data_IF_740862808650
#
_entry.id   IF_740862808650
#
_cell.length_a   1.000
_cell.length_b   1.000
_cell.length_c   1.000
_cell.angle_alpha   90.00
_cell.angle_beta   90.00
_cell.angle_gamma   90.00
#
_symmetry.space_group_name_H-M   'P 1'
#
loop_
_entity.id
_entity.type
_entity.pdbx_description
1 polymer ?
#
# COMPACT_ATOMS: atom_id res chain seq x y z
N UNK A 1 -10.38 -28.57 -0.56
CA UNK A 1 -8.47 -28.83 -0.09
C UNK A 1 -8.27 -28.62 -1.82
N UNK A 2 -6.97 -28.17 -1.84
CA UNK A 2 -6.13 -27.72 -3.07
C UNK A 2 -4.96 -27.98 -2.69
N UNK A 3 -3.86 -29.40 -3.12
CA UNK A 3 -2.59 -29.29 -3.21
C UNK A 3 -2.30 -29.45 -4.32
N UNK A 4 -0.64 -28.59 -4.50
CA UNK A 4 0.01 -29.08 -5.86
C UNK A 4 -0.72 -28.27 -6.63
N UNK A 5 -1.77 -27.59 -7.06
CA UNK A 5 -2.70 -27.07 -8.01
C UNK A 5 -4.02 -27.86 -8.10
N UNK A 6 -3.96 -29.26 -7.14
CA UNK A 6 -5.02 -30.19 -8.07
C UNK A 6 -5.83 -30.29 -6.73
N UNK A 7 -7.26 -29.94 -7.30
CA UNK A 7 -8.31 -30.28 -5.87
C UNK A 7 -8.49 -32.32 -5.65
N UNK A 8 -8.20 -32.12 -4.37
CA UNK A 8 -8.36 -32.99 -3.67
C UNK A 8 -9.27 -33.69 -2.73
N UNK A 9 -9.99 -32.62 -2.53
CA UNK A 9 -10.99 -32.63 -1.82
C UNK A 9 -12.39 -31.35 -1.57
N UNK A 10 -13.62 -32.10 -2.16
CA UNK A 10 -14.41 -31.06 -2.06
C UNK A 10 -15.61 -31.36 -0.96
N UNK A 11 -15.81 -30.57 0.21
CA UNK A 11 -17.22 -31.17 0.87
C UNK A 11 -17.30 -30.23 1.14
N UNK A 12 -19.02 -29.94 1.89
CA UNK A 12 -19.90 -29.09 2.54
C UNK A 12 -19.33 -28.62 3.70
N UNK A 13 -19.37 -27.20 4.03
CA UNK A 13 -19.36 -27.03 5.32
C UNK A 13 -20.08 -25.42 5.30
N UNK A 14 -20.70 -25.71 7.12
CA UNK A 14 -21.32 -24.39 7.28
C UNK A 14 -20.45 -22.98 7.53
N UNK A 15 -20.70 -22.01 6.57
CA UNK A 15 -19.95 -21.04 6.87
C UNK A 15 -21.06 -19.85 6.24
N UNK A 16 -20.56 -18.60 6.95
CA UNK A 16 -21.27 -17.71 6.59
C UNK A 16 -20.94 -16.92 5.13
N UNK A 17 -21.48 -16.05 4.48
CA UNK A 17 -21.12 -15.15 3.22
C UNK A 17 -20.11 -15.10 3.02
N UNK A 18 -18.93 -15.44 1.89
CA UNK A 18 -18.12 -14.89 2.11
C UNK A 18 -17.03 -15.91 1.82
N UNK A 19 -15.55 -15.73 1.71
CA UNK A 19 -14.76 -16.96 0.99
C UNK A 19 -13.32 -16.72 2.45
N UNK A 20 -13.22 -17.94 2.81
CA UNK A 20 -12.36 -18.07 3.59
C UNK A 20 -10.99 -19.02 2.85
N UNK A 21 -9.86 -18.17 2.62
CA UNK A 21 -8.42 -19.60 2.04
C UNK A 21 -7.93 -19.27 3.49
N UNK A 22 -7.57 -20.55 3.49
CA UNK A 22 -5.98 -21.75 4.39
C UNK A 22 -5.31 -21.93 3.85
N UNK A 23 -4.22 -21.40 3.94
CA UNK A 23 -2.97 -21.78 3.37
C UNK A 23 -1.97 -22.30 3.99
N UNK A 24 -1.53 -23.48 4.01
CA UNK A 24 -0.58 -24.16 4.94
C UNK A 24 0.79 -24.76 4.53
N UNK A 25 1.46 -24.50 4.77
CA UNK A 25 2.98 -25.38 4.14
C UNK A 25 3.31 -24.60 3.11
N UNK A 26 3.24 -23.21 3.18
CA UNK A 26 3.46 -22.69 1.77
C UNK A 26 5.24 -22.97 1.16
N UNK A 27 5.33 -23.12 -0.45
CA UNK A 27 6.61 -23.79 -1.31
C UNK A 27 6.45 -25.28 -0.86
N UNK A 28 5.96 -26.51 0.20
CA UNK A 28 5.95 -27.62 0.71
C UNK A 28 6.42 -28.26 -1.04
N UNK A 29 5.62 -28.25 -1.95
CA UNK A 29 6.82 -28.78 -3.23
C UNK A 29 7.40 -27.98 -4.28
N UNK A 30 8.23 -26.88 -3.65
CA UNK A 30 8.74 -25.88 -4.40
C UNK A 30 10.39 -25.69 -3.75
N UNK A 31 11.22 -26.95 -3.65
CA UNK A 31 12.13 -26.71 -2.38
C UNK A 31 13.16 -25.14 -2.43
N UNK A 32 13.27 -25.10 -3.52
CA UNK A 32 14.57 -24.08 -4.25
C UNK A 32 13.49 -22.41 -3.62
N UNK A 33 12.50 -22.53 -3.83
CA UNK A 33 11.63 -21.61 -3.16
C UNK A 33 10.75 -21.11 -1.68
N UNK A 34 11.75 -22.37 -1.25
CA UNK A 34 11.41 -21.97 0.15
C UNK A 34 12.40 -21.78 0.70
N UNK A 35 13.74 -22.04 -0.08
CA UNK A 35 14.87 -21.63 0.93
C UNK A 35 15.21 -19.85 0.23
N UNK A 36 14.44 -20.02 -0.25
CA UNK A 36 14.91 -18.36 -0.99
C UNK A 36 13.70 -17.37 0.44
N UNK A 37 12.76 -18.19 1.29
CA UNK A 37 12.03 -17.22 2.25
C UNK A 37 13.18 -16.85 3.54
N UNK A 38 13.24 -15.39 3.64
CA UNK A 38 13.75 -14.58 4.73
C UNK A 38 13.28 -15.22 6.12
N UNK A 39 13.96 -14.72 6.82
CA UNK A 39 13.28 -14.74 8.52
C UNK A 39 12.14 -14.12 8.57
N UNK A 40 11.10 -15.19 9.60
CA UNK A 40 9.57 -14.89 9.72
C UNK A 40 9.14 -13.53 10.09
N UNK A 41 10.41 -12.78 10.91
CA UNK A 41 9.93 -11.64 11.22
C UNK A 41 10.22 -10.44 9.93
N UNK A 42 10.87 -11.28 8.78
CA UNK A 42 11.12 -10.28 7.55
C UNK A 42 9.77 -10.14 6.73
N UNK A 43 9.51 -11.66 6.51
CA UNK A 43 8.25 -12.12 6.22
C UNK A 43 7.01 -11.41 6.63
N UNK A 44 7.21 -11.27 7.58
CA UNK A 44 5.92 -10.46 8.35
C UNK A 44 5.77 -8.95 8.60
N UNK A 45 7.15 -8.84 8.46
CA UNK A 45 7.02 -6.97 8.22
C UNK A 45 6.81 -6.82 6.64
N UNK A 46 6.87 -7.88 5.59
CA UNK A 46 6.55 -7.76 4.32
C UNK A 46 4.88 -7.62 4.21
N UNK A 47 4.56 -8.78 5.01
CA UNK A 47 2.82 -9.19 4.82
C UNK A 47 2.54 -7.86 5.64
N UNK A 48 2.80 -7.42 6.62
CA UNK A 48 2.27 -6.17 7.05
C UNK A 48 2.37 -5.18 6.47
N UNK A 49 3.11 -4.75 5.58
CA UNK A 49 3.29 -3.68 4.26
C UNK A 49 2.59 -3.65 3.38
N UNK A 50 1.78 -4.68 3.13
CA UNK A 50 0.88 -5.23 1.86
C UNK A 50 -0.59 -4.61 2.21
N UNK A 51 -0.73 -6.03 4.03
CA UNK A 51 -1.88 -4.90 4.40
C UNK A 51 -1.99 -3.68 4.54
N UNK A 52 -0.84 -2.96 5.35
CA UNK A 52 -1.05 -1.52 5.22
C UNK A 52 -1.62 -0.69 4.22
N UNK A 53 -0.65 -1.03 3.11
CA UNK A 53 -1.28 -0.46 1.67
C UNK A 53 -2.33 -0.57 1.28
N UNK A 54 -3.10 -1.94 1.47
CA UNK A 54 -4.74 -1.86 0.90
C UNK A 54 -5.48 -1.57 2.11
N UNK A 55 -4.99 -1.14 3.40
CA UNK A 55 -5.95 -0.58 4.59
C UNK A 55 -5.85 0.80 3.79
N UNK A 56 -4.74 1.36 2.95
CA UNK A 56 -4.81 2.81 2.90
C UNK A 56 -5.53 2.83 2.08
N UNK A 57 -5.48 2.18 0.40
CA UNK A 57 -6.09 2.26 -0.34
C UNK A 57 -7.46 2.05 -0.46
N UNK A 58 -8.12 1.05 0.34
CA UNK A 58 -10.11 0.89 0.77
C UNK A 58 -9.99 1.40 1.93
N UNK A 59 -10.18 2.48 2.85
CA UNK A 59 -10.31 2.83 4.37
C UNK A 59 -11.69 2.76 4.39
N UNK A 60 -12.77 2.00 3.24
CA UNK A 60 -13.61 1.59 3.49
C UNK A 60 -13.84 0.30 3.88
N UNK A 61 -12.85 0.07 4.04
CA UNK A 61 -12.47 -1.76 4.16
C UNK A 61 -11.46 -2.24 5.62
N UNK A 62 -12.54 -2.78 6.06
CA UNK A 62 -11.85 -3.01 7.90
C UNK A 62 -11.01 -3.98 7.65
N UNK A 63 -9.58 -3.76 8.06
CA UNK A 63 -8.57 -4.87 8.07
C UNK A 63 -8.49 -5.36 9.48
N UNK A 64 -8.41 -6.51 9.47
CA UNK A 64 -7.29 -7.69 10.87
C UNK A 64 -6.38 -8.12 10.40
N UNK A 65 -5.28 -7.68 11.08
CA UNK A 65 -3.98 -9.12 11.16
C UNK A 65 -3.54 -9.58 12.05
N UNK A 66 -3.38 -10.85 12.40
CA UNK A 66 -3.27 -11.29 13.62
C UNK A 66 -1.59 -12.30 12.84
N UNK A 67 -0.57 -12.23 13.56
CA UNK A 67 0.53 -12.57 13.72
C UNK A 67 0.80 -13.28 15.50
N UNK A 68 1.03 -14.59 15.29
CA UNK A 68 1.09 -15.17 16.26
C UNK A 68 0.10 -15.28 17.36
N UNK A 69 -1.60 -14.85 17.18
CA UNK A 69 -2.23 -14.65 17.60
C UNK A 69 -2.24 -13.25 18.41
N UNK A 70 -1.73 -12.35 18.14
CA UNK A 70 -1.10 -10.71 18.39
C UNK A 70 -1.94 -10.34 17.02
N UNK A 71 -2.78 -9.09 17.79
CA UNK A 71 -2.95 -8.11 16.83
C UNK A 71 -1.69 -7.29 16.20
N UNK A 72 -1.85 -7.32 15.06
CA UNK A 72 -0.56 -5.89 14.27
C UNK A 72 -1.24 -4.82 13.36
N UNK A 73 -1.65 -5.35 13.10
CA UNK A 73 -3.14 -4.33 12.25
C UNK A 73 -4.42 -4.79 12.97
N UNK A 74 -5.06 -3.41 12.74
CA UNK A 74 -6.94 -3.28 12.59
C UNK A 74 -7.03 -2.09 12.32
N UNK A 75 -7.98 -1.78 11.47
CA UNK A 75 -8.18 -0.62 10.83
C UNK A 75 -9.94 -0.47 11.16
N UNK A 76 -10.23 0.44 11.37
CA UNK A 76 -11.94 1.18 11.56
C UNK A 76 -12.73 0.54 10.25
N UNK A 77 -12.09 0.57 9.38
CA UNK A 77 -13.82 0.68 7.89
C UNK A 77 -14.76 1.80 7.31
N UNK A 78 -13.96 2.88 7.87
CA UNK A 78 -15.01 4.08 8.00
C UNK A 78 -14.84 4.97 6.86
N UNK A 79 -14.29 4.24 6.41
CA UNK A 79 -14.20 5.38 4.32
C UNK A 79 -13.24 6.21 4.72
N UNK A 80 -12.66 7.08 5.78
CA UNK A 80 -11.22 7.77 6.01
C UNK A 80 -10.26 7.91 5.89
N UNK A 81 -9.42 8.26 4.96
CA UNK A 81 -7.85 7.81 5.09
C UNK A 81 -7.16 8.39 5.96
N UNK A 82 -7.58 9.59 6.85
CA UNK A 82 -7.08 9.98 8.22
C UNK A 82 -7.39 9.10 9.23
N UNK A 83 -8.84 8.02 9.60
CA UNK A 83 -8.72 7.48 10.60
C UNK A 83 -7.89 6.34 10.33
N UNK A 84 -7.56 5.46 9.09
CA UNK A 84 -6.28 4.66 8.51
C UNK A 84 -5.47 4.95 9.25
N UNK A 85 -5.08 6.17 9.30
CA UNK A 85 -3.86 6.68 9.22
C UNK A 85 -3.86 6.47 10.66
N UNK A 86 -4.48 6.47 11.50
CA UNK A 86 -4.76 7.24 13.32
C UNK A 86 -4.26 5.62 13.37
N UNK A 87 -4.95 4.56 12.87
CA UNK A 87 -5.42 3.68 13.28
C UNK A 87 -3.92 2.85 12.70
N UNK A 88 -3.34 2.98 12.11
CA UNK A 88 -2.03 2.71 11.82
C UNK A 88 -0.73 2.96 12.16
N UNK A 89 -0.62 4.60 12.27
CA UNK A 89 0.38 4.92 12.90
C UNK A 89 0.45 5.80 14.40
N UNK A 90 -0.98 5.66 14.90
CA UNK A 90 -1.18 6.12 15.99
C UNK A 90 -1.79 7.71 15.57
N UNK A 91 -2.36 8.28 16.87
CA UNK A 91 -3.16 9.84 16.90
C UNK A 91 -2.05 10.86 16.57
N UNK A 92 -1.18 10.75 17.60
CA UNK A 92 -0.04 11.85 17.23
C UNK A 92 0.31 12.13 15.66
N UNK A 93 0.94 10.90 15.34
CA UNK A 93 1.65 10.91 13.96
C UNK A 93 0.05 11.81 13.06
N UNK A 94 -1.07 11.15 13.07
CA UNK A 94 -2.15 11.17 12.19
C UNK A 94 -2.71 12.88 12.32
N UNK A 95 -2.54 13.50 13.19
CA UNK A 95 -3.08 14.76 13.59
C UNK A 95 -1.93 15.53 12.67
N UNK A 96 -0.90 15.72 13.04
CA UNK A 96 -0.04 16.41 12.43
C UNK A 96 0.07 16.57 10.99
N UNK A 97 -0.38 15.74 10.48
CA UNK A 97 -0.50 15.34 8.48
C UNK A 97 -1.50 16.19 8.13
N UNK A 98 -0.88 16.65 7.05
CA UNK A 98 -1.17 18.30 6.23
C UNK A 98 -2.47 17.54 5.33
N UNK A 99 -3.60 18.11 5.03
CA UNK A 99 -4.11 17.56 3.61
C UNK A 99 -3.44 17.93 2.56
N UNK A 100 -3.39 17.33 1.23
CA UNK A 100 -3.21 17.53 -0.20
C UNK A 100 -4.66 17.44 -0.94
N UNK A 101 -5.09 18.28 -1.22
CA UNK A 101 -6.01 18.20 -2.47
C UNK A 101 -5.70 18.88 -3.54
N UNK A 102 -5.00 18.72 -4.62
CA UNK A 102 -4.69 19.68 -5.94
C UNK A 102 -5.34 18.75 -7.22
N UNK A 103 -5.55 19.39 -7.84
CA UNK A 103 -5.88 19.16 -9.31
C UNK A 103 -5.18 20.01 -10.44
N UNK A 104 -4.77 18.89 -11.65
CA UNK A 104 -3.84 19.91 -12.73
C UNK A 104 -4.38 19.50 -14.13
N UNK A 105 -4.95 20.55 -14.70
CA UNK A 105 -5.85 20.50 -16.19
C UNK A 105 -7.46 20.53 -16.12
N UNK A 106 -8.09 20.49 -17.08
CA UNK A 106 -9.46 20.68 -17.09
C UNK A 106 -9.91 19.71 -17.98
N UNK A 107 -9.48 18.52 -18.69
CA UNK A 107 -9.59 17.93 -19.61
C UNK A 107 -9.57 16.33 -19.65
N UNK A 108 -9.58 15.41 -20.29
CA UNK A 108 -9.73 14.00 -19.93
C UNK A 108 -8.17 13.51 -19.26
N UNK A 109 -7.27 14.33 -19.47
CA UNK A 109 -5.99 14.20 -18.89
C UNK A 109 -5.75 15.03 -18.06
N UNK A 110 -6.72 15.42 -16.80
CA UNK A 110 -6.49 15.83 -15.76
C UNK A 110 -5.67 14.37 -14.93
N UNK A 111 -5.10 14.96 -14.20
CA UNK A 111 -4.63 14.90 -12.62
C UNK A 111 -5.11 15.55 -11.60
N UNK A 112 -5.46 14.27 -10.72
CA UNK A 112 -5.63 14.99 -9.07
C UNK A 112 -5.17 14.33 -8.03
N UNK A 113 -4.42 14.83 -6.62
CA UNK A 113 -3.82 14.10 -6.34
C UNK A 113 -4.51 15.09 -4.90
N UNK A 114 -4.87 13.94 -4.10
CA UNK A 114 -5.45 13.97 -2.97
C UNK A 114 -4.49 13.31 -1.80
N UNK A 115 -4.79 13.75 -0.39
CA UNK A 115 -4.18 12.97 0.68
C UNK A 115 -3.64 13.27 1.96
N UNK A 116 -2.56 12.58 2.44
CA UNK A 116 -2.16 13.53 3.33
C UNK A 116 -0.80 13.00 3.90
N UNK A 117 0.36 14.09 3.75
CA UNK A 117 1.61 14.27 3.90
C UNK A 117 1.99 14.92 5.38
N UNK A 118 3.33 14.77 5.77
CA UNK A 118 3.56 14.88 7.07
C UNK A 118 3.92 16.53 7.30
N UNK A 119 4.18 17.36 7.77
CA UNK A 119 5.32 18.81 7.89
C UNK A 119 6.54 17.76 8.18
N UNK A 120 7.75 19.42 7.69
CA UNK A 120 8.99 18.99 7.96
C UNK A 120 9.80 18.10 9.20
N UNK A 121 9.08 18.43 9.90
CA UNK A 121 9.73 18.19 11.63
C UNK A 121 9.16 16.83 11.86
N UNK A 122 8.12 15.88 11.47
CA UNK A 122 7.76 14.48 11.32
C UNK A 122 8.19 13.86 10.14
N UNK A 123 9.27 13.02 10.48
CA UNK A 123 10.08 12.26 9.34
C UNK A 123 10.29 10.90 9.72
N UNK A 124 10.93 10.02 9.19
CA UNK A 124 11.01 8.19 9.78
C UNK A 124 12.39 8.38 8.85
N UNK A 125 13.30 7.15 9.45
CA UNK A 125 14.55 6.66 8.76
C UNK A 125 14.61 6.06 7.06
N UNK A 126 13.21 5.70 7.15
CA UNK A 126 13.28 4.53 5.90
C UNK A 126 11.49 5.10 4.92
N UNK A 127 12.02 4.77 4.24
CA UNK A 127 10.49 4.89 2.98
C UNK A 127 9.27 4.45 3.28
N UNK A 128 9.08 3.35 4.40
CA UNK A 128 8.40 2.62 4.31
C UNK A 128 6.27 3.13 5.11
N UNK A 129 7.23 4.27 4.88
CA UNK A 129 5.97 5.46 5.98
C UNK A 129 5.17 5.87 4.68
N UNK A 130 5.95 6.10 3.33
CA UNK A 130 5.54 6.63 1.88
C UNK A 130 4.62 5.38 0.73
N UNK A 131 3.51 5.75 1.07
CA UNK A 131 1.74 5.41 0.73
C UNK A 131 1.63 5.98 -0.69
N UNK A 132 2.06 5.47 -1.90
CA UNK A 132 1.18 6.13 -3.32
C UNK A 132 0.82 4.89 -3.49
N UNK A 133 -0.57 5.73 -4.49
CA UNK A 133 -1.65 5.04 -5.07
C UNK A 133 -1.96 5.68 -6.44
N UNK A 134 -1.86 5.25 -7.43
CA UNK A 134 -2.24 5.27 -8.77
C UNK A 134 -3.57 4.86 -9.10
N UNK A 135 -5.36 5.35 -9.07
CA UNK A 135 -6.07 5.08 -9.05
C UNK A 135 -6.53 4.05 -7.99
N UNK A 136 -6.06 3.63 -6.55
CA UNK A 136 -6.03 2.98 -5.42
C UNK A 136 -5.32 2.07 -5.86
N UNK A 137 -4.69 1.34 -6.75
CA UNK A 137 -3.40 0.77 -6.62
C UNK A 137 -1.69 1.15 -6.20
N UNK A 138 -1.74 0.37 -5.43
CA UNK A 138 -0.16 0.68 -4.63
C UNK A 138 0.93 0.72 -5.47
N UNK A 139 1.88 1.84 -5.61
CA UNK A 139 2.90 1.77 -6.28
C UNK A 139 4.22 1.25 -5.73
N UNK A 140 5.52 1.35 -6.19
CA UNK A 140 6.84 0.69 -5.05
C UNK A 140 7.06 2.09 -4.39
N UNK A 141 7.68 2.23 -3.41
CA UNK A 141 8.15 2.88 -2.73
C UNK A 141 9.19 3.58 -3.58
N UNK A 142 9.79 3.39 -4.59
CA UNK A 142 11.00 3.00 -5.53
C UNK A 142 10.84 3.70 -6.93
N UNK A 143 9.46 4.41 -7.05
CA UNK A 143 9.45 4.67 -8.23
C UNK A 143 9.50 6.22 -8.50
N UNK A 144 9.75 7.08 -9.48
CA UNK A 144 9.70 8.18 -10.22
C UNK A 144 8.87 9.35 -9.14
N UNK A 145 7.44 8.90 -8.86
CA UNK A 145 6.72 9.64 -7.67
C UNK A 145 7.18 9.54 -6.36
N UNK A 146 7.89 8.77 -5.73
CA UNK A 146 8.74 8.93 -4.74
C UNK A 146 9.62 9.55 -4.55
N UNK A 147 10.36 9.93 -5.68
CA UNK A 147 11.79 11.12 -5.92
C UNK A 147 11.17 12.00 -6.28
N UNK A 148 10.06 12.56 -6.82
CA UNK A 148 9.40 14.05 -6.64
C UNK A 148 8.88 14.31 -5.46
N UNK A 149 8.09 13.23 -4.70
CA UNK A 149 7.96 13.30 -3.12
C UNK A 149 8.94 13.60 -2.27
N UNK A 150 10.00 13.43 -2.42
CA UNK A 150 11.21 13.51 -1.55
C UNK A 150 11.82 14.88 -2.34
N UNK A 151 11.81 14.84 -3.30
CA UNK A 151 12.35 16.68 -4.14
C UNK A 151 11.37 17.57 -3.41
N UNK A 152 10.18 17.57 -3.32
CA UNK A 152 9.54 18.65 -2.63
C UNK A 152 9.81 18.84 -1.28
N UNK A 153 10.47 18.00 -0.56
CA UNK A 153 11.26 18.37 0.68
C UNK A 153 12.48 18.64 0.92
N UNK A 154 13.18 18.31 -0.16
CA UNK A 154 14.45 18.23 -0.28
C UNK A 154 15.27 19.84 0.69
N UNK A 155 14.87 20.71 0.45
CA UNK A 155 15.40 22.03 1.51
C UNK A 155 15.02 21.61 2.48
N UNK A 156 13.87 21.16 2.88
CA UNK A 156 13.14 21.22 3.99
C UNK A 156 13.48 19.99 5.41
N UNK A 157 13.90 18.68 5.01
CA UNK A 157 14.45 18.01 5.53
C UNK A 157 16.41 17.95 5.55
N UNK A 158 16.69 16.89 6.92
CA UNK A 158 18.25 16.64 6.81
C UNK A 158 17.70 15.21 5.58
N UNK A 159 19.54 14.78 5.47
CA UNK A 159 19.13 13.94 3.91
C UNK A 159 19.03 12.35 4.94
N UNK A 160 18.85 11.36 4.14
CA UNK A 160 18.34 10.41 4.99
C UNK A 160 17.08 10.25 5.78
N UNK A 161 16.21 11.12 5.47
CA UNK A 161 15.26 11.43 6.34
C UNK A 161 13.91 11.07 5.29
N UNK A 162 12.95 10.71 5.27
CA UNK A 162 12.06 10.72 4.88
C UNK A 162 10.50 11.17 5.21
N UNK A 163 9.46 12.11 4.43
CA UNK A 163 8.47 12.07 4.96
C UNK A 163 7.10 11.20 5.35
N UNK A 164 6.30 11.48 6.11
CA UNK A 164 5.28 10.09 6.45
C UNK A 164 4.20 10.97 4.94
N UNK A 165 3.56 9.93 4.41
CA UNK A 165 2.76 10.43 3.28
C UNK A 165 1.99 9.04 2.54
N UNK A 166 0.69 9.45 2.61
CA UNK A 166 -0.46 8.73 1.91
C UNK A 166 -1.06 9.64 0.60
N UNK A 167 -0.98 9.18 -0.60
CA UNK A 167 -0.86 10.11 -1.38
C UNK A 167 -1.95 9.08 -2.38
N UNK A 168 -3.18 9.34 -2.89
CA UNK A 168 -4.09 8.67 -4.29
C UNK A 168 -4.44 9.69 -4.86
N UNK A 169 -3.20 9.39 -6.14
CA UNK A 169 -2.92 9.90 -7.45
C UNK A 169 -4.12 9.54 -8.43
N UNK A 170 -5.26 9.89 -8.76
CA UNK A 170 -6.04 10.15 -9.77
C UNK A 170 -6.21 10.62 -11.08
N UNK A 171 -5.89 9.57 -12.30
CA UNK A 171 -5.52 10.14 -13.69
C UNK A 171 -6.67 9.42 -14.27
N UNK A 172 -7.05 9.75 -15.68
CA UNK A 172 -8.01 8.67 -16.50
C UNK A 172 -7.53 7.41 -16.67
N UNK A 173 -7.77 6.30 -16.69
CA UNK A 173 -7.62 4.89 -17.06
C UNK A 173 -6.76 4.90 -18.09
N UNK A 174 -6.93 5.60 -19.23
CA UNK A 174 -6.23 5.77 -20.73
C UNK A 174 -5.09 5.94 -20.32
N UNK A 175 -4.83 6.99 -19.56
CA UNK A 175 -3.36 7.57 -19.27
C UNK A 175 -2.23 6.82 -18.34
N UNK A 176 -2.49 5.49 -17.88
CA UNK A 176 -2.14 4.49 -17.23
C UNK A 176 -2.04 3.31 -17.97
N UNK A 177 -0.56 2.86 -17.93
CA UNK A 177 -0.54 1.56 -18.26
C UNK A 177 0.28 0.51 -17.22
N UNK A 178 -0.92 0.14 -16.93
CA UNK A 178 -0.54 -1.17 -15.52
C UNK A 178 0.34 -2.20 -15.63
N UNK A 179 0.08 -2.44 -17.40
CA UNK A 179 1.11 -4.03 -17.74
C UNK A 179 2.76 -4.32 -17.76
N UNK A 180 2.89 -3.01 -16.98
CA UNK A 180 4.30 -2.99 -17.39
C UNK A 180 5.19 -3.76 -16.54
N UNK A 181 4.22 -4.31 -15.37
CA UNK A 181 5.55 -5.18 -14.24
C UNK A 181 4.69 -6.30 -13.93
N UNK A 182 5.26 -8.03 -13.99
CA UNK A 182 4.66 -8.85 -13.69
C UNK A 182 3.40 -8.82 -12.30
N UNK A 183 4.62 -7.82 -11.10
CA UNK A 183 3.51 -7.79 -10.20
C UNK A 183 2.71 -6.69 -10.01
N UNK A 184 2.70 -6.22 -10.99
CA UNK A 184 1.99 -4.91 -11.21
C UNK A 184 1.99 -3.79 -9.88
N UNK A 185 3.12 -3.97 -10.33
CA UNK A 185 4.23 -2.96 -8.39
C UNK A 185 4.06 -1.48 -9.29
N UNK A 186 4.57 -0.94 -11.03
CA UNK A 186 5.19 0.20 -11.29
C UNK A 186 4.04 0.13 -12.50
N UNK A 187 3.56 1.74 -12.45
CA UNK A 187 2.77 1.86 -13.57
C UNK A 187 3.66 3.01 -14.50
N UNK A 188 3.33 2.89 -15.92
CA UNK A 188 3.73 4.41 -16.66
C UNK A 188 3.10 5.27 -17.28
N UNK A 189 2.44 6.37 -16.84
CA UNK A 189 2.15 6.93 -17.61
C UNK A 189 2.39 7.82 -19.30
N UNK A 190 1.48 7.76 -19.51
CA UNK A 190 1.42 8.51 -21.28
C UNK A 190 2.11 9.54 -21.10
N UNK A 191 1.86 10.40 -20.51
CA UNK A 191 2.47 11.93 -20.10
C UNK A 191 3.05 12.00 -18.34
N UNK A 192 3.69 11.77 -18.39
CA UNK A 192 4.67 11.83 -17.16
C UNK A 192 5.20 12.70 -16.69
N UNK A 193 5.49 14.00 -17.83
CA UNK A 193 5.76 15.06 -17.12
C UNK A 193 4.45 16.04 -16.79
N UNK A 194 3.72 15.64 -16.78
CA UNK A 194 2.28 16.60 -16.03
C UNK A 194 1.75 15.39 -15.19
N UNK A 195 2.77 14.57 -14.99
CA UNK A 195 2.10 13.66 -13.27
C UNK A 195 2.90 14.41 -12.62
N UNK A 196 4.02 14.18 -12.47
CA UNK A 196 5.18 14.34 -11.78
C UNK A 196 5.25 16.15 -11.23
#
# INVERSE_FOLDING_TARGET
RIAGGELQARTARGCSPGTTFSVRNLFYNAPVRREFLRSEATEASAITAIVTQYALAYPEVRFTMLVDGRMVVQTSGRGDMREALIDLYGLDVARQLLPVDAAHGDDEQAVAVRGLVSPPGLTRSSRGAIHLFVNRRAIQPRGQLTIVLEEAYHTLMMKGRHPVAALDIRVHPSMVDVNVHPTKSEVKFRDTTRVL
#
